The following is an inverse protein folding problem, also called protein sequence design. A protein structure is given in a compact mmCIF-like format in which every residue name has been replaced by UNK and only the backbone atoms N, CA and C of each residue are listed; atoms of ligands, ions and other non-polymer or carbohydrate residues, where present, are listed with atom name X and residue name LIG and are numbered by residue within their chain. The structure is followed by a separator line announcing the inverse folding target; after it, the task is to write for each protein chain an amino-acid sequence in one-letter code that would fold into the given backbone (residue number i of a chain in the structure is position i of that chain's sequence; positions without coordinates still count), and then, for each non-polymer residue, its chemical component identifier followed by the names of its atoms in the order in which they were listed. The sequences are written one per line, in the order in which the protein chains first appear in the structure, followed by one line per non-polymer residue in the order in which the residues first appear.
data_IF_935992697046
#
_entry.id   IF_935992697046
#
_cell.length_a   1.000
_cell.length_b   1.000
_cell.length_c   1.000
_cell.angle_alpha   90.00
_cell.angle_beta   90.00
_cell.angle_gamma   90.00
#
_symmetry.space_group_name_H-M   'P 1'
#
loop_
_entity.id
_entity.type
_entity.pdbx_description
1 polymer ?
#
# COMPACT_ATOMS: atom_id res chain seq x y z
N UNK A 1 -27.27 7.63 -30.21
CA UNK A 1 -26.39 7.60 -29.13
C UNK A 1 -26.24 8.26 -27.98
N UNK A 2 -27.03 8.22 -26.84
CA UNK A 2 -27.00 9.16 -25.71
C UNK A 2 -25.90 9.16 -25.15
N UNK A 3 -25.10 10.31 -25.10
CA UNK A 3 -24.06 10.61 -23.97
C UNK A 3 -24.32 10.56 -22.77
N UNK A 4 -23.94 9.53 -22.35
CA UNK A 4 -23.49 9.31 -20.52
C UNK A 4 -22.74 10.18 -20.66
N UNK A 5 -22.40 10.82 -19.71
CA UNK A 5 -21.33 11.73 -18.99
C UNK A 5 -21.01 10.93 -18.11
N UNK A 6 -19.67 11.06 -19.02
CA UNK A 6 -18.22 9.97 -18.45
C UNK A 6 -17.85 10.19 -16.51
N UNK A 7 -18.73 10.24 -15.65
CA UNK A 7 -18.86 10.69 -14.52
C UNK A 7 -17.43 10.23 -13.78
N UNK A 8 -16.91 9.70 -14.45
CA UNK A 8 -15.14 8.78 -13.34
C UNK A 8 -13.89 9.22 -13.66
N UNK A 9 -14.12 9.89 -15.12
CA UNK A 9 -12.83 9.89 -15.08
C UNK A 9 -12.28 11.65 -15.47
N UNK A 10 -13.28 13.04 -15.48
CA UNK A 10 -12.65 13.69 -15.24
C UNK A 10 -11.98 14.38 -14.25
N UNK A 11 -11.79 13.47 -13.17
CA UNK A 11 -10.85 14.33 -12.47
C UNK A 11 -10.21 13.13 -11.15
N UNK A 12 -9.89 12.26 -11.26
CA UNK A 12 -9.55 11.15 -10.99
C UNK A 12 -8.71 11.34 -9.30
N UNK A 13 -9.31 11.23 -8.03
CA UNK A 13 -8.70 11.20 -6.90
C UNK A 13 -7.50 10.78 -6.81
N UNK A 14 -6.81 11.84 -5.78
CA UNK A 14 -5.05 11.60 -5.59
C UNK A 14 -4.38 10.21 -5.35
N UNK A 15 -5.24 9.37 -4.46
CA UNK A 15 -5.51 7.83 -4.19
C UNK A 15 -5.11 6.73 -5.23
N UNK A 16 -6.37 7.19 -5.52
CA UNK A 16 -6.29 6.42 -7.14
C UNK A 16 -5.58 6.66 -8.18
N UNK A 17 -4.83 7.98 -8.41
CA UNK A 17 -3.91 7.95 -9.47
C UNK A 17 -1.99 7.20 -8.87
N UNK A 18 -2.18 7.23 -7.88
CA UNK A 18 -0.83 6.63 -6.76
C UNK A 18 -1.30 5.48 -7.07
N UNK A 19 -2.20 4.64 -6.49
CA UNK A 19 -2.30 3.06 -6.27
C UNK A 19 -2.32 2.57 -7.80
N UNK A 20 -2.83 3.39 -8.96
CA UNK A 20 -2.63 2.44 -10.30
C UNK A 20 -1.40 2.66 -10.81
N UNK A 21 -0.13 3.30 -10.04
CA UNK A 21 0.88 3.73 -10.39
C UNK A 21 2.17 2.58 -9.49
N UNK A 22 1.49 2.00 -8.40
CA UNK A 22 2.33 1.84 -8.01
C UNK A 22 1.94 -0.10 -7.83
N UNK A 23 1.41 -0.53 -8.32
CA UNK A 23 1.48 -1.98 -9.20
C UNK A 23 1.01 -2.52 -7.70
N UNK A 24 0.39 -2.49 -6.80
CA UNK A 24 -0.04 -3.96 -6.32
C UNK A 24 -0.69 -4.56 -6.58
N UNK A 25 0.14 -6.01 -6.24
CA UNK A 25 -0.19 -7.17 -5.71
C UNK A 25 -0.81 -7.67 -4.18
N UNK A 26 -1.74 -8.53 -4.28
CA UNK A 26 -2.01 -9.21 -3.00
C UNK A 26 -1.81 -10.58 -3.53
N UNK A 27 -1.65 -11.68 -2.70
CA UNK A 27 -1.49 -13.01 -2.69
C UNK A 27 -1.62 -13.54 -1.35
N UNK A 28 -2.85 -14.32 -1.45
CA UNK A 28 -3.38 -15.15 0.15
C UNK A 28 -2.93 -16.47 -0.40
N UNK A 29 -1.70 -16.91 0.54
CA UNK A 29 -1.51 -18.27 0.16
C UNK A 29 -1.20 -19.12 1.28
N UNK A 30 -2.28 -18.92 2.69
CA UNK A 30 -3.16 -19.71 3.77
C UNK A 30 -4.24 -19.15 3.77
N UNK A 31 -5.29 -20.64 3.51
CA UNK A 31 -6.65 -20.27 3.91
C UNK A 31 -6.96 -21.92 4.51
N UNK A 32 -7.07 -21.64 6.18
CA UNK A 32 -6.94 -23.17 6.87
C UNK A 32 -7.36 -23.02 7.84
N UNK A 33 -7.55 -23.83 8.55
CA UNK A 33 -7.85 -24.95 10.09
C UNK A 33 -6.63 -24.66 10.53
N UNK A 34 -6.85 -23.82 11.47
CA UNK A 34 -5.78 -23.86 12.93
C UNK A 34 -6.23 -24.52 13.97
N UNK A 35 -5.37 -25.88 14.52
CA UNK A 35 -6.29 -26.42 15.76
C UNK A 35 -4.97 -26.23 16.66
N UNK A 36 -5.14 -26.86 18.13
CA UNK A 36 -4.30 -26.91 18.99
C UNK A 36 -3.39 -26.20 19.14
N UNK A 37 -2.48 -26.70 19.73
CA UNK A 37 -1.36 -25.53 20.26
C UNK A 37 -0.51 -25.44 18.74
N UNK A 38 -1.03 -23.86 18.53
CA UNK A 38 -0.55 -23.02 17.45
C UNK A 38 0.35 -22.10 17.28
N UNK A 39 0.76 -21.36 16.72
CA UNK A 39 1.31 -20.11 16.39
C UNK A 39 2.24 -19.86 15.11
N UNK A 40 1.94 -18.87 14.65
CA UNK A 40 2.56 -18.53 13.00
C UNK A 40 3.10 -16.81 13.50
N UNK A 41 4.45 -16.95 12.20
CA UNK A 41 5.08 -15.66 12.23
C UNK A 41 5.57 -15.73 11.10
N UNK A 42 5.33 -14.59 10.20
CA UNK A 42 4.97 -14.67 8.89
C UNK A 42 6.04 -13.16 8.45
N UNK A 43 6.42 -12.47 9.65
CA UNK A 43 7.75 -11.25 9.98
C UNK A 43 9.15 -11.67 8.83
N UNK A 44 9.29 -10.78 8.22
CA UNK A 44 10.97 -11.23 7.42
C UNK A 44 10.75 -10.71 5.91
N UNK A 45 9.29 -10.94 5.49
CA UNK A 45 9.37 -11.59 4.35
C UNK A 45 9.46 -10.02 3.15
N UNK A 46 9.55 -8.98 3.87
CA UNK A 46 9.80 -7.41 2.87
C UNK A 46 8.14 -7.37 2.40
N UNK A 47 7.67 -8.18 2.58
CA UNK A 47 6.10 -7.76 2.34
C UNK A 47 5.08 -6.44 3.39
N UNK A 48 3.74 -6.67 3.30
CA UNK A 48 2.93 -6.02 4.34
C UNK A 48 1.89 -7.58 4.42
N UNK A 49 2.28 -8.43 5.43
CA UNK A 49 1.42 -9.36 6.34
C UNK A 49 -0.05 -8.72 6.50
N UNK A 50 -0.58 -9.87 6.07
CA UNK A 50 -1.87 -9.79 6.80
C UNK A 50 -2.76 -10.62 7.25
N UNK A 51 -3.51 -11.02 8.31
CA UNK A 51 -4.23 -12.28 8.59
C UNK A 51 -6.15 -11.71 9.24
N UNK A 52 -6.62 -12.85 8.52
CA UNK A 52 -7.87 -12.19 8.43
C UNK A 52 -8.17 -13.80 9.71
N UNK A 53 -9.30 -13.35 11.02
CA UNK A 53 -9.64 -14.68 11.66
C UNK A 53 -11.21 -14.44 10.96
N UNK A 54 -11.03 -15.41 9.73
CA UNK A 54 -12.72 -16.11 9.01
C UNK A 54 -13.63 -16.68 10.31
N UNK A 55 -12.99 -17.60 11.21
CA UNK A 55 -13.61 -17.99 12.29
C UNK A 55 -13.21 -18.30 13.34
N UNK A 56 -13.51 -18.44 14.88
CA UNK A 56 -12.86 -18.54 15.64
C UNK A 56 -11.94 -17.53 16.42
N UNK A 57 -10.99 -17.71 17.17
CA UNK A 57 -10.21 -16.67 18.20
C UNK A 57 -8.99 -17.03 18.03
N UNK A 58 -8.37 -15.99 17.99
CA UNK A 58 -6.85 -15.75 18.08
C UNK A 58 -6.25 -14.77 19.11
N UNK A 59 -4.50 -14.72 19.31
CA UNK A 59 -4.33 -13.91 19.88
C UNK A 59 -3.30 -13.38 19.40
N UNK A 60 -2.99 -11.78 19.17
CA UNK A 60 -1.77 -11.39 18.43
C UNK A 60 -0.71 -10.86 19.43
N UNK A 61 -0.19 -11.47 19.30
CA UNK A 61 1.41 -11.07 19.73
C UNK A 61 2.54 -10.08 19.17
N UNK A 62 2.51 -8.84 20.02
CA UNK A 62 2.93 -7.92 19.43
C UNK A 62 4.54 -7.03 20.63
N UNK A 63 5.53 -6.58 19.40
CA UNK A 63 6.49 -6.79 20.54
C UNK A 63 6.75 -5.47 21.70
N UNK A 64 6.95 -5.13 22.73
CA UNK A 64 6.24 -3.97 24.08
C UNK A 64 4.85 -3.93 23.78
N UNK A 65 3.77 -4.87 23.43
CA UNK A 65 2.78 -5.02 24.46
C UNK A 65 1.69 -6.24 24.85
N UNK A 66 1.03 -5.83 25.28
CA UNK A 66 0.31 -7.20 25.73
C UNK A 66 -0.68 -8.09 24.86
N UNK A 67 -0.73 -9.38 25.16
CA UNK A 67 -1.41 -10.52 24.45
C UNK A 67 -2.76 -9.16 23.91
N UNK A 68 -3.16 -9.73 22.32
CA UNK A 68 -4.64 -8.81 22.46
C UNK A 68 -5.31 -9.87 21.28
N UNK A 69 -6.52 -10.21 22.00
CA UNK A 69 -7.65 -11.11 21.49
C UNK A 69 -7.85 -10.61 20.18
N UNK A 70 -8.42 -11.63 19.22
CA UNK A 70 -8.73 -11.20 18.30
C UNK A 70 -10.00 -12.14 17.70
N UNK A 71 -11.07 -11.74 17.08
CA UNK A 71 -12.66 -12.29 17.09
C UNK A 71 -12.25 -12.75 15.71
N UNK A 72 -13.89 -13.38 14.99
CA UNK A 72 -13.91 -13.26 13.90
C UNK A 72 -14.20 -12.18 13.25
N UNK A 73 -13.78 -12.73 12.07
CA UNK A 73 -13.70 -10.89 10.96
C UNK A 73 -12.37 -9.98 11.49
N UNK A 74 -11.94 -10.25 12.78
CA UNK A 74 -10.60 -9.37 12.59
C UNK A 74 -9.68 -9.64 11.69
N UNK A 75 -9.38 -8.11 11.27
CA UNK A 75 -8.31 -8.31 9.83
C UNK A 75 -7.03 -7.25 10.83
N UNK A 76 -5.93 -8.08 10.78
CA UNK A 76 -4.46 -7.06 11.42
C UNK A 76 -3.95 -7.41 10.27
N UNK A 77 -2.97 -6.08 9.84
CA UNK A 77 -2.26 -5.57 9.14
C UNK A 77 -0.77 -5.94 9.56
N UNK A 78 0.43 -5.40 8.97
CA UNK A 78 1.66 -4.91 9.43
C UNK A 78 2.37 -4.31 8.14
N UNK A 79 2.22 -2.87 8.48
CA UNK A 79 2.75 -2.29 7.05
C UNK A 79 4.09 -2.19 7.04
N UNK A 80 4.78 -2.39 8.16
CA UNK A 80 6.63 -2.51 7.83
C UNK A 80 6.71 -3.71 8.08
N UNK A 81 6.46 -4.85 7.85
CA UNK A 81 6.72 -6.30 8.22
C UNK A 81 7.64 -6.20 9.84
N UNK A 82 6.40 -5.93 10.47
CA UNK A 82 7.05 -6.03 11.94
C UNK A 82 6.77 -7.37 12.56
N UNK A 83 8.31 -7.33 13.77
CA UNK A 83 7.89 -9.21 13.48
C UNK A 83 6.70 -9.05 14.88
N UNK A 84 6.11 -10.10 14.82
CA UNK A 84 4.54 -10.64 15.32
C UNK A 84 4.38 -12.00 15.18
N UNK A 85 3.62 -12.41 16.45
CA UNK A 85 3.28 -13.96 16.05
C UNK A 85 1.70 -13.61 17.11
N UNK A 86 0.86 -14.44 15.68
CA UNK A 86 -0.86 -15.04 15.83
C UNK A 86 -0.81 -16.31 16.82
N UNK A 87 -1.53 -16.69 17.30
CA UNK A 87 -1.38 -17.91 18.50
C UNK A 87 -2.77 -18.23 18.74
N UNK A 88 -3.05 -19.59 19.30
CA UNK A 88 -4.26 -19.91 19.93
C UNK A 88 -4.16 -19.66 21.48
N UNK A 89 -3.34 -19.19 21.78
CA UNK A 89 -3.41 -18.58 23.40
C UNK A 89 -2.91 -17.38 23.87
N UNK A 90 -3.46 -17.14 24.78
CA UNK A 90 -3.07 -15.36 25.31
C UNK A 90 -1.83 -15.54 25.34
N UNK A 91 -1.14 -16.49 26.02
CA UNK A 91 0.61 -16.80 26.72
C UNK A 91 1.04 -16.53 25.34
N UNK A 92 2.75 -16.10 25.51
CA UNK A 92 3.22 -16.27 24.23
C UNK A 92 4.25 -17.98 24.20
N UNK A 93 4.00 -18.19 22.58
CA UNK A 93 4.22 -19.02 22.58
C UNK A 93 5.87 -19.26 22.53
N UNK A 94 6.21 -20.18 23.00
CA UNK A 94 7.63 -20.60 22.99
C UNK A 94 8.34 -20.57 21.60
N UNK A 95 9.57 -20.24 21.14
CA UNK A 95 9.93 -20.48 20.23
C UNK A 95 10.14 -21.65 19.44
N UNK A 96 9.83 -22.71 19.86
CA UNK A 96 9.65 -24.30 19.47
C UNK A 96 8.18 -24.29 18.81
N UNK A 97 7.63 -23.71 19.17
CA UNK A 97 6.27 -23.49 18.76
C UNK A 97 5.96 -22.61 17.49
N UNK A 98 6.37 -21.58 17.28
CA UNK A 98 6.15 -20.78 16.06
C UNK A 98 6.71 -21.37 14.76
N UNK A 99 5.65 -21.42 14.09
CA UNK A 99 5.30 -22.03 12.71
C UNK A 99 5.98 -23.51 12.47
N UNK A 100 5.79 -24.12 14.06
CA UNK A 100 5.46 -25.86 14.16
C UNK A 100 4.62 -26.19 13.43
N UNK A 101 4.61 -27.64 13.36
CA UNK A 101 3.09 -28.59 12.65
C UNK A 101 2.17 -28.53 13.59
N UNK A 102 1.31 -28.22 13.69
CA UNK A 102 0.12 -28.27 14.35
C UNK A 102 -0.73 -29.62 14.25
N UNK A 103 -1.51 -29.73 15.70
CA UNK A 103 -2.46 -31.05 16.57
C UNK A 103 -3.92 -30.51 15.34
N UNK A 104 -4.48 -32.13 15.72
CA UNK A 104 -5.99 -31.85 15.07
C UNK A 104 -6.58 -31.75 16.19
N UNK A 105 -6.39 -31.50 17.60
CA UNK A 105 -7.06 -31.39 18.72
C UNK A 105 -7.11 -30.20 18.89
N UNK A 106 -8.78 -29.93 19.65
CA UNK A 106 -8.99 -28.84 20.66
C UNK A 106 -9.71 -27.67 19.69
N UNK A 107 -9.74 -26.35 20.08
CA UNK A 107 -10.36 -25.33 19.25
C UNK A 107 -10.21 -25.32 18.10
N UNK A 108 -10.73 -24.89 16.96
CA UNK A 108 -10.16 -24.49 15.67
C UNK A 108 -10.37 -23.00 15.41
N UNK A 109 -9.27 -22.42 15.08
CA UNK A 109 -9.61 -21.06 14.46
C UNK A 109 -9.39 -21.18 12.48
N UNK A 110 -10.02 -20.50 11.72
CA UNK A 110 -9.94 -20.81 10.85
C UNK A 110 -9.25 -19.42 10.23
N UNK A 111 -8.14 -19.16 9.78
CA UNK A 111 -7.23 -18.28 9.26
C UNK A 111 -7.02 -17.79 7.82
N UNK A 112 -7.25 -16.90 7.07
CA UNK A 112 -6.69 -15.98 6.29
C UNK A 112 -5.69 -14.93 6.37
N UNK A 113 -3.99 -16.10 5.54
CA UNK A 113 -3.14 -15.24 5.59
C UNK A 113 -2.47 -14.93 4.07
N UNK A 114 -2.22 -13.67 4.00
CA UNK A 114 -1.62 -13.12 2.90
C UNK A 114 -0.80 -12.30 2.63
N UNK A 115 -0.30 -11.46 1.50
CA UNK A 115 0.46 -10.27 1.91
C UNK A 115 0.33 -9.59 0.32
N UNK A 116 0.52 -7.99 1.16
CA UNK A 116 0.52 -7.23 -0.30
C UNK A 116 1.82 -7.10 -0.26
N UNK A 117 2.04 -6.73 -1.48
CA UNK A 117 3.30 -6.56 -2.40
C UNK A 117 3.27 -5.66 -3.42
N UNK A 118 3.96 -4.60 -3.09
CA UNK A 118 4.19 -3.15 -4.13
C UNK A 118 5.72 -3.23 -4.98
N UNK A 119 5.77 -3.84 -6.10
CA UNK A 119 6.66 -3.61 -7.17
C UNK A 119 7.15 -2.62 -7.11
N UNK A 120 6.29 -1.29 -7.27
CA UNK A 120 7.17 0.41 -7.50
C UNK A 120 7.59 0.32 -5.63
N UNK A 121 8.69 0.94 -5.29
CA UNK A 121 9.23 1.61 -4.54
C UNK A 121 8.65 2.77 -3.92
N UNK A 122 7.94 3.48 -4.63
CA UNK A 122 7.31 4.55 -4.33
C UNK A 122 6.24 4.98 -3.37
N UNK A 123 5.63 3.68 -3.14
CA UNK A 123 4.89 3.20 -2.05
C UNK A 123 4.99 3.94 -0.47
N UNK A 124 6.75 3.68 -0.63
CA UNK A 124 7.62 3.35 1.26
C UNK A 124 6.90 5.08 1.82
N UNK A 125 7.02 6.01 1.14
CA UNK A 125 6.67 7.15 1.77
C UNK A 125 5.31 7.17 2.17
N UNK A 126 3.91 6.65 1.48
CA UNK A 126 2.90 5.90 1.67
C UNK A 126 2.56 5.48 3.10
N UNK A 127 3.69 4.15 3.44
CA UNK A 127 3.60 3.36 4.47
C UNK A 127 3.98 4.02 5.72
N UNK A 128 5.20 4.78 5.15
CA UNK A 128 6.30 5.59 6.35
C UNK A 128 5.04 6.04 8.10
N UNK A 129 4.10 6.22 7.28
CA UNK A 129 3.06 7.22 8.60
C UNK A 129 1.88 6.20 9.40
N UNK A 130 1.33 4.96 8.61
CA UNK A 130 0.92 3.80 8.65
C UNK A 130 1.53 3.86 10.33
N UNK A 131 0.58 3.04 11.44
CA UNK A 131 0.93 2.49 12.67
C UNK A 131 1.87 1.12 12.29
N UNK A 132 2.32 0.75 13.43
CA UNK A 132 2.87 -0.82 12.88
C UNK A 132 2.24 -2.04 13.30
N UNK A 133 1.33 -1.82 13.44
CA UNK A 133 0.08 -2.43 13.34
C UNK A 133 -1.41 -1.72 13.44
N UNK A 134 -1.98 -2.19 12.41
CA UNK A 134 -3.16 -1.85 11.90
C UNK A 134 -3.87 -3.23 12.12
N UNK A 135 -5.02 -3.16 13.34
CA UNK A 135 -6.22 -3.74 13.93
C UNK A 135 -7.67 -3.16 12.81
N UNK A 136 -8.59 -4.13 12.09
CA UNK A 136 -9.88 -3.79 11.65
C UNK A 136 -10.51 -4.52 12.25
N UNK A 137 -11.90 -4.42 12.87
CA UNK A 137 -12.86 -4.89 13.13
C UNK A 137 -14.27 -5.08 12.88
N UNK A 138 -14.97 -5.79 12.22
CA UNK A 138 -16.65 -5.21 11.58
C UNK A 138 -17.05 -4.38 12.87
N UNK A 139 -16.65 -3.95 14.39
CA UNK A 139 -17.02 -2.67 14.73
C UNK A 139 -16.38 -1.51 15.10
N UNK A 140 -15.46 -1.47 13.94
CA UNK A 140 -14.70 -0.50 13.61
C UNK A 140 -16.21 0.98 13.47
N UNK A 141 -15.50 2.01 14.35
CA UNK A 141 -16.56 3.65 14.56
C UNK A 141 -16.15 3.62 12.81
N UNK A 142 -15.43 3.51 11.86
CA UNK A 142 -15.54 4.46 10.74
C UNK A 142 -16.75 4.02 10.26
N UNK A 143 -17.19 5.44 9.47
CA UNK A 143 -18.81 5.55 9.25
C UNK A 143 -19.02 4.72 8.13
N UNK A 144 -19.81 3.95 7.34
CA UNK A 144 -19.69 2.86 6.03
C UNK A 144 -18.60 2.52 5.61
N UNK A 145 -17.62 1.98 5.87
CA UNK A 145 -16.52 0.88 5.96
C UNK A 145 -17.24 -0.54 5.49
N UNK A 146 -16.99 -0.86 4.13
CA UNK A 146 -17.33 -2.02 3.41
C UNK A 146 -16.44 -3.01 3.67
N UNK A 147 -15.64 -3.22 4.88
CA UNK A 147 -14.36 -3.81 5.04
C UNK A 147 -15.16 -5.32 5.71
N UNK A 148 -16.39 -5.22 6.23
CA UNK A 148 -17.20 -6.47 6.83
C UNK A 148 -17.58 -6.97 5.22
N UNK A 149 -17.95 -6.37 4.66
CA UNK A 149 -18.53 -6.61 3.29
C UNK A 149 -17.54 -7.52 2.46
N UNK A 150 -16.80 -6.98 2.18
CA UNK A 150 -15.46 -7.96 1.55
C UNK A 150 -14.87 -8.61 1.97
N UNK A 151 -14.60 -8.73 3.08
CA UNK A 151 -13.98 -9.66 4.12
C UNK A 151 -15.20 -11.36 4.21
N UNK A 152 -16.67 -10.92 3.99
CA UNK A 152 -17.38 -12.08 4.00
C UNK A 152 -17.27 -12.45 1.92
N UNK A 153 -17.14 -11.27 1.18
CA UNK A 153 -17.08 -11.83 -0.34
C UNK A 153 -15.43 -12.82 -0.11
N UNK A 154 -14.61 -12.50 0.54
CA UNK A 154 -13.82 -13.43 0.32
C UNK A 154 -13.56 -14.99 0.57
N UNK A 155 -14.42 -14.64 1.91
CA UNK A 155 -14.56 -16.04 2.71
C UNK A 155 -15.74 -16.85 1.84
N UNK A 156 -16.83 -16.09 1.16
CA UNK A 156 -17.77 -17.06 0.43
C UNK A 156 -16.35 -17.58 -1.27
N UNK A 157 -15.71 -16.83 -1.97
CA UNK A 157 -14.43 -17.40 -2.97
C UNK A 157 -14.01 -18.06 -2.23
N UNK A 158 -13.58 -18.22 -0.97
CA UNK A 158 -12.87 -19.57 -0.49
C UNK A 158 -13.49 -20.96 -0.37
N UNK A 159 -14.55 -20.53 -0.02
CA UNK A 159 -15.35 -21.40 0.46
C UNK A 159 -16.48 -22.45 -0.69
N UNK A 160 -16.62 -21.71 -1.72
CA UNK A 160 -17.03 -21.79 -2.79
C UNK A 160 -16.23 -22.61 -4.00
N UNK A 161 -14.32 -22.56 -4.19
CA UNK A 161 -14.23 -23.48 -4.99
C UNK A 161 -13.84 -23.31 -6.33
N UNK A 162 -14.88 -21.80 -7.00
CA UNK A 162 -15.21 -21.60 -8.14
C UNK A 162 -13.95 -21.59 -9.07
N UNK A 163 -13.98 -21.65 -10.37
CA UNK A 163 -12.81 -21.43 -11.41
C UNK A 163 -12.86 -20.11 -11.01
N UNK A 164 -11.88 -19.24 -10.87
CA UNK A 164 -10.89 -17.81 -11.05
C UNK A 164 -11.04 -17.13 -9.36
N UNK A 165 -11.29 -18.35 -8.52
CA UNK A 165 -11.78 -17.37 -6.84
C UNK A 165 -10.16 -16.91 -6.63
N UNK A 166 -9.38 -17.05 -6.98
CA UNK A 166 -7.82 -17.22 -6.60
C UNK A 166 -7.69 -15.59 -7.50
N UNK A 167 -8.09 -15.42 -8.44
CA UNK A 167 -7.86 -13.87 -9.37
C UNK A 167 -9.05 -12.84 -8.52
N UNK A 168 -9.99 -13.78 -7.96
CA UNK A 168 -11.32 -12.77 -7.27
C UNK A 168 -10.83 -12.35 -6.04
N UNK A 169 -10.14 -13.13 -5.10
CA UNK A 169 -9.65 -13.09 -4.05
C UNK A 169 -8.56 -11.67 -3.83
N UNK A 170 -7.74 -12.28 -5.10
CA UNK A 170 -6.80 -11.04 -5.33
C UNK A 170 -7.02 -8.97 -5.46
N UNK A 171 -8.44 -9.57 -5.89
CA UNK A 171 -8.49 -8.05 -6.40
C UNK A 171 -9.67 -7.41 -5.13
N UNK A 172 -10.14 -8.46 -4.14
CA UNK A 172 -10.80 -8.35 -3.06
C UNK A 172 -9.93 -7.66 -2.05
N UNK A 173 -9.07 -8.14 -1.65
CA UNK A 173 -7.48 -7.97 -0.96
C UNK A 173 -6.89 -6.26 -1.49
N UNK A 174 -7.00 -6.02 -3.08
CA UNK A 174 -6.36 -5.00 -3.45
C UNK A 174 -7.94 -3.55 -2.76
N UNK A 175 -9.51 -3.99 -2.48
CA UNK A 175 -10.20 -3.46 -2.42
C UNK A 175 -9.92 -3.45 -0.74
N UNK A 176 -9.94 -4.32 -0.25
CA UNK A 176 -9.26 -4.33 1.66
C UNK A 176 -8.29 -2.96 1.82
N UNK A 177 -7.16 -3.43 0.83
CA UNK A 177 -6.38 -2.31 1.20
C UNK A 177 -6.57 -1.33 1.19
N UNK A 178 -7.17 -0.40 0.18
CA UNK A 178 -7.85 0.24 -0.27
C UNK A 178 -8.62 1.11 0.74
N UNK A 179 -9.48 0.26 1.29
CA UNK A 179 -10.58 0.40 2.65
C UNK A 179 -9.53 0.55 4.13
N UNK A 180 -8.46 -0.46 4.19
CA UNK A 180 -7.62 0.33 5.04
C UNK A 180 -7.36 1.55 5.14
N UNK A 181 -6.27 1.48 4.11
CA UNK A 181 -5.83 3.40 3.82
C UNK A 181 -6.71 4.48 4.37
N UNK A 182 -7.76 4.16 4.05
CA UNK A 182 -9.41 5.24 4.00
C UNK A 182 -9.53 5.18 5.47
N UNK A 183 -9.62 4.28 5.91
CA UNK A 183 -10.24 4.03 7.67
C UNK A 183 -9.24 4.98 8.58
N UNK A 184 -7.61 4.87 8.33
CA UNK A 184 -6.50 5.23 9.27
C UNK A 184 -6.98 6.52 8.95
N UNK A 185 -7.18 7.21 7.75
CA UNK A 185 -7.37 8.90 7.52
C UNK A 185 -8.56 9.40 8.30
N UNK A 186 -9.66 8.60 8.13
CA UNK A 186 -11.00 8.80 8.51
C UNK A 186 -10.86 8.69 10.02
N UNK A 187 -10.20 7.80 11.38
CA UNK A 187 -10.20 7.73 12.48
C UNK A 187 -8.67 8.63 13.00
N UNK A 188 -8.40 9.81 12.03
CA UNK A 188 -7.22 10.30 12.61
C UNK A 188 -5.55 10.13 12.90
N UNK A 189 -5.79 8.28 12.73
CA UNK A 189 -4.52 7.92 13.22
C UNK A 189 -3.47 7.56 12.14
N UNK A 190 -3.53 8.54 11.33
CA UNK A 190 -2.72 9.69 9.85
C UNK A 190 -3.09 10.74 9.54
N UNK A 191 -2.38 11.65 10.29
CA UNK A 191 -2.59 13.20 10.54
C UNK A 191 -1.26 13.73 9.44
N UNK A 192 -0.21 12.86 9.08
CA UNK A 192 0.68 13.39 8.24
C UNK A 192 1.34 12.74 7.60
N UNK A 193 2.16 13.17 6.73
CA UNK A 193 3.16 12.04 5.30
C UNK A 193 2.14 12.11 4.44
N UNK A 194 2.67 11.22 3.10
CA UNK A 194 1.98 11.02 2.15
C UNK A 194 1.03 10.64 1.94
N UNK A 195 0.36 9.61 2.58
CA UNK A 195 -1.16 9.43 2.46
C UNK A 195 -2.06 10.51 3.30
N UNK A 196 -1.74 11.24 4.29
CA UNK A 196 -2.63 12.73 4.55
C UNK A 196 -2.69 13.61 3.82
N UNK A 197 -1.47 13.75 3.10
CA UNK A 197 -1.72 14.69 2.03
C UNK A 197 -2.58 14.27 0.78
N UNK A 198 -2.57 13.17 0.09
CA UNK A 198 -3.35 12.83 -0.79
C UNK A 198 -4.95 13.30 0.20
N UNK A 199 -5.83 12.96 0.89
CA UNK A 199 -6.79 13.23 1.58
C UNK A 199 -6.88 14.80 1.67
N UNK A 200 -5.57 15.57 1.73
CA UNK A 200 -5.59 17.25 1.83
C UNK A 200 -6.46 17.91 0.71
N UNK A 201 -7.52 18.28 0.63
CA UNK A 201 -8.23 19.28 -0.43
C UNK A 201 -7.79 19.76 -1.09
N UNK A 202 -6.40 20.46 -1.18
CA UNK A 202 -5.84 21.50 -1.50
C UNK A 202 -4.40 20.27 -1.87
N UNK A 203 -3.72 20.22 -1.41
CA UNK A 203 -2.54 19.68 -1.99
C UNK A 203 -2.50 18.43 -2.62
N UNK A 204 -3.84 17.41 -2.41
CA UNK A 204 -3.94 16.63 -3.15
C UNK A 204 -4.32 17.35 -4.77
N UNK A 205 -4.75 18.04 -5.00
CA UNK A 205 -4.76 18.24 -6.11
C UNK A 205 -3.44 18.83 -6.60
N UNK A 206 -2.43 19.02 -5.86
CA UNK A 206 -1.18 19.42 -6.83
C UNK A 206 -0.52 17.98 -6.81
N UNK A 207 -0.83 17.27 -5.68
CA UNK A 207 -0.05 15.31 -5.76
C UNK A 207 -0.60 14.56 -7.09
N UNK A 208 -2.19 14.71 -7.48
CA UNK A 208 -2.57 14.44 -8.51
C UNK A 208 -1.91 14.63 -9.76
N UNK A 209 -1.92 15.92 -10.06
CA UNK A 209 -1.22 16.92 -11.48
C UNK A 209 0.32 15.98 -11.53
N UNK A 210 0.43 16.36 -10.21
CA UNK A 210 2.63 15.55 -10.45
C UNK A 210 2.11 14.39 -10.79
N UNK A 211 1.19 13.39 -10.31
CA UNK A 211 1.19 12.29 -10.77
C UNK A 211 0.62 11.46 -12.10
N UNK A 212 -0.29 12.38 -12.09
CA UNK A 212 -0.82 12.26 -13.84
C UNK A 212 0.18 12.67 -15.20
N UNK A 213 0.66 14.25 -14.85
CA UNK A 213 1.34 14.97 -16.14
C UNK A 213 3.27 14.99 -14.93
N UNK A 214 3.64 13.73 -15.23
CA UNK A 214 5.04 14.26 -14.26
C UNK A 214 5.80 14.90 -15.52
N UNK A 215 5.98 14.81 -16.88
CA UNK A 215 6.52 15.53 -17.50
C UNK A 215 6.55 17.03 -17.69
N UNK A 216 5.19 17.65 -17.53
CA UNK A 216 4.91 18.66 -17.33
C UNK A 216 5.92 19.75 -16.76
N UNK A 217 6.00 21.26 -17.10
CA UNK A 217 6.87 21.89 -16.34
C UNK A 217 6.60 22.57 -15.21
N UNK A 218 6.51 21.53 -14.70
CA UNK A 218 5.43 22.15 -13.10
C UNK A 218 6.82 23.01 -12.37
N UNK A 219 6.18 24.16 -11.76
CA UNK A 219 7.49 25.03 -10.72
C UNK A 219 6.12 25.55 -9.57
N UNK A 220 6.84 25.92 -8.84
CA UNK A 220 6.15 25.90 -7.46
C UNK A 220 4.52 26.90 -7.83
N UNK A 221 4.65 28.05 -8.38
CA UNK A 221 3.70 28.74 -9.17
C UNK A 221 2.48 28.17 -9.58
N UNK A 222 2.58 27.14 -10.39
CA UNK A 222 1.51 26.61 -10.92
C UNK A 222 0.75 25.35 -10.40
N UNK A 223 2.04 24.96 -9.55
CA UNK A 223 1.67 23.82 -8.55
C UNK A 223 0.65 24.40 -7.51
N UNK A 224 0.91 25.93 -7.05
CA UNK A 224 0.36 26.13 -6.16
C UNK A 224 -1.26 27.19 -6.38
N UNK A 225 -1.20 27.32 -7.98
CA UNK A 225 -2.51 27.92 -8.47
C UNK A 225 -3.34 26.44 -9.00
N UNK A 226 -2.89 25.38 -8.97
CA UNK A 226 -3.71 24.08 -8.97
C UNK A 226 -4.03 23.98 -7.61
N UNK A 227 -3.23 24.31 -6.53
CA UNK A 227 -4.14 23.94 -5.16
C UNK A 227 -4.89 25.49 -4.68
N UNK A 228 -5.22 26.44 -5.45
CA UNK A 228 -5.90 27.77 -4.61
C UNK A 228 -5.14 27.96 -3.71
N UNK A 229 -4.02 28.02 -3.74
CA UNK A 229 -3.09 28.38 -2.57
C UNK A 229 -1.77 29.87 -2.90
N UNK A 230 -1.53 30.54 -1.82
CA UNK A 230 -0.10 31.30 -2.40
C UNK A 230 0.54 30.33 -2.33
N UNK A 231 1.90 30.94 -3.13
CA UNK A 231 3.27 30.35 -3.46
C UNK A 231 3.93 29.77 -1.84
N UNK A 232 4.16 31.01 -1.10
CA UNK A 232 4.43 30.53 0.52
C UNK A 232 3.59 29.64 1.09
N UNK A 233 2.60 29.74 1.24
CA UNK A 233 1.75 28.74 1.95
C UNK A 233 1.37 27.54 1.53
N UNK A 234 1.39 27.48 0.16
CA UNK A 234 1.76 26.53 -0.30
C UNK A 234 2.52 25.24 0.09
N UNK A 235 3.88 26.02 -0.60
CA UNK A 235 5.42 25.40 -0.30
C UNK A 235 5.45 24.47 1.46
N UNK A 236 5.02 25.65 1.76
CA UNK A 236 5.17 25.50 3.77
C UNK A 236 3.81 24.62 4.19
N UNK A 237 3.07 24.76 3.36
CA UNK A 237 1.53 23.05 3.98
C UNK A 237 2.28 21.96 3.36
N UNK A 238 2.46 21.97 2.06
CA UNK A 238 3.31 20.53 1.04
C UNK A 238 4.78 20.04 1.92
N UNK A 239 5.45 20.77 2.27
CA UNK A 239 6.22 20.41 3.06
C UNK A 239 6.12 19.81 4.75
N UNK A 240 5.14 20.12 5.27
CA UNK A 240 4.37 20.31 6.33
C UNK A 240 4.03 18.74 6.34
N UNK A 241 3.04 18.91 4.96
CA UNK A 241 2.43 17.36 5.10
C UNK A 241 2.84 16.01 4.60
N UNK A 242 4.39 16.42 3.06
CA UNK A 242 4.80 15.21 2.47
C UNK A 242 6.53 15.40 3.28
N UNK A 243 6.79 16.13 4.30
CA UNK A 243 8.00 15.86 4.12
C UNK A 243 9.41 16.74 3.59
N UNK A 244 8.70 16.90 2.44
CA UNK A 244 9.68 17.37 1.48
C UNK A 244 9.41 18.80 1.13
N UNK A 245 10.17 19.43 -0.02
CA UNK A 245 9.80 20.48 -0.82
C UNK A 245 8.81 19.69 -1.99
N UNK A 246 7.96 20.42 -2.76
CA UNK A 246 7.17 20.34 -4.00
C UNK A 246 7.88 19.67 -5.01
N UNK A 247 9.21 20.70 -5.38
CA UNK A 247 9.94 20.60 -6.17
C UNK A 247 11.01 19.30 -5.85
N UNK A 248 11.59 19.14 -4.74
CA UNK A 248 11.97 17.91 -4.33
C UNK A 248 11.48 16.62 -4.82
N UNK A 249 9.90 16.39 -4.23
CA UNK A 249 9.03 15.65 -4.50
C UNK A 249 8.76 14.67 -5.56
N UNK A 250 8.48 16.32 -6.99
CA UNK A 250 8.16 16.20 -8.32
C UNK A 250 9.69 15.29 -8.89
N UNK A 251 11.01 15.83 -8.50
CA UNK A 251 12.12 15.11 -9.16
C UNK A 251 12.07 13.62 -8.32
N UNK A 252 11.90 13.48 -7.37
CA UNK A 252 11.63 12.48 -7.11
C UNK A 252 10.75 11.18 -7.96
N UNK A 253 9.44 11.75 -7.64
CA UNK A 253 8.16 11.18 -8.50
C UNK A 253 9.11 10.86 -9.72
N UNK A 254 9.58 11.91 -10.62
CA UNK A 254 9.73 11.30 -12.07
C UNK A 254 10.95 10.31 -12.25
N UNK A 255 11.44 10.31 -10.81
CA UNK A 255 12.89 9.17 -11.22
C UNK A 255 12.29 8.10 -10.87
N UNK A 256 11.49 7.75 -9.98
CA UNK A 256 10.66 6.82 -9.79
C UNK A 256 9.51 6.15 -10.99
N UNK A 257 9.27 6.83 -11.78
CA UNK A 257 8.55 6.75 -13.09
C UNK A 257 9.24 6.51 -14.33
N UNK A 258 10.81 6.86 -14.43
CA UNK A 258 11.82 6.53 -14.92
C UNK A 258 12.38 5.50 -14.50
N UNK A 259 12.31 4.76 -13.62
CA UNK A 259 12.95 3.55 -13.64
C UNK A 259 11.77 2.74 -13.81
N UNK A 260 10.51 2.60 -13.56
CA UNK A 260 9.15 2.18 -13.70
C UNK A 260 9.44 1.72 -15.31
N UNK A 261 9.59 2.69 -16.08
CA UNK A 261 9.87 2.75 -17.63
C UNK A 261 10.87 1.89 -17.96
N UNK A 262 11.81 2.38 -17.69
CA UNK A 262 13.36 1.34 -18.28
C UNK A 262 12.89 -0.24 -17.55
N UNK A 263 12.87 -0.53 -16.66
CA UNK A 263 12.41 -1.66 -16.33
C UNK A 263 11.46 -2.23 -16.99
N UNK A 264 10.43 -2.22 -17.57
CA UNK A 264 8.99 -2.41 -18.26
C UNK A 264 9.16 -2.15 -19.64
N UNK A 265 9.58 -1.10 -20.16
CA UNK A 265 9.58 -0.67 -21.78
C UNK A 265 10.84 -1.38 -22.46
N UNK A 266 10.69 -1.03 -23.52
CA UNK A 266 12.40 -1.15 -24.15
C UNK A 266 12.88 0.64 -25.10
N UNK A 267 11.78 1.42 -24.14
CA UNK A 267 12.07 3.04 -24.67
C UNK A 267 13.53 3.14 -24.39
N UNK A 268 14.46 4.13 -25.51
CA UNK A 268 15.73 3.88 -25.14
C UNK A 268 15.72 5.01 -23.62
N UNK A 269 17.28 5.40 -23.34
CA UNK A 269 17.06 6.30 -22.35
C UNK A 269 16.91 7.83 -22.23
N UNK A 270 17.35 7.66 -23.94
CA UNK A 270 16.63 9.54 -24.14
C UNK A 270 14.81 10.12 -24.29
N UNK A 271 14.32 8.78 -24.56
CA UNK A 271 13.58 8.75 -24.46
C UNK A 271 12.44 8.68 -22.82
N UNK A 272 13.24 8.06 -22.54
CA UNK A 272 12.65 8.06 -20.80
C UNK A 272 13.07 9.50 -20.07
N UNK A 273 14.12 9.83 -20.59
CA UNK A 273 14.68 11.42 -20.02
C UNK A 273 13.21 12.57 -20.43
N UNK A 274 13.03 12.19 -21.93
CA UNK A 274 11.86 13.05 -22.41
C UNK A 274 10.59 12.74 -21.75
N UNK A 275 10.13 12.02 -21.79
CA UNK A 275 8.62 11.31 -21.00
C UNK A 275 8.98 11.26 -19.45
N UNK A 276 10.14 11.90 -18.70
CA UNK A 276 10.28 12.47 -17.59
C UNK A 276 9.89 14.24 -17.66
N UNK A 277 10.22 14.56 -18.55
CA UNK A 277 10.39 15.89 -18.50
C UNK A 277 11.69 16.88 -18.27
N UNK A 278 12.23 15.76 -18.75
CA UNK A 278 13.93 16.49 -18.87
C UNK A 278 14.14 17.22 -20.63
N UNK A 279 14.78 18.29 -20.81
CA UNK A 279 15.49 18.52 -21.98
C UNK A 279 16.62 17.72 -22.96
N UNK A 280 17.32 17.01 -21.78
CA UNK A 280 18.39 16.49 -22.02
C UNK A 280 19.00 15.50 -21.16
N UNK A 281 19.38 13.96 -21.93
CA UNK A 281 19.57 12.99 -21.63
C UNK A 281 20.80 13.19 -20.42
N UNK A 282 21.96 14.06 -20.72
CA UNK A 282 22.89 14.41 -19.62
C UNK A 282 21.95 14.55 -18.10
N UNK A 283 21.41 15.61 -17.62
CA UNK A 283 20.88 15.84 -17.43
C UNK A 283 20.13 15.24 -16.44
N UNK A 284 18.83 14.55 -16.80
CA UNK A 284 18.01 13.39 -16.57
C UNK A 284 19.05 12.31 -15.89
N UNK A 285 19.95 11.59 -16.37
CA UNK A 285 20.84 10.62 -15.50
C UNK A 285 21.75 11.08 -14.25
N UNK A 286 21.97 12.63 -14.65
CA UNK A 286 22.86 13.20 -13.40
C UNK A 286 21.37 13.24 -12.00
N UNK A 287 20.39 13.36 -12.26
CA UNK A 287 19.39 13.73 -11.46
C UNK A 287 18.78 11.77 -10.87
N UNK A 288 19.02 11.21 -11.76
CA UNK A 288 18.65 9.58 -11.54
C UNK A 288 19.78 9.18 -10.59
N UNK A 289 20.59 9.33 -11.17
CA UNK A 289 21.97 8.89 -10.22
C UNK A 289 22.02 9.57 -8.89
N UNK A 290 21.54 10.52 -8.78
CA UNK A 290 21.33 11.40 -7.44
C UNK A 290 20.40 10.89 -6.63
N UNK A 291 19.08 10.39 -7.34
CA UNK A 291 17.92 10.74 -6.41
C UNK A 291 17.88 8.88 -6.05
N UNK A 292 18.15 8.01 -7.01
CA UNK A 292 17.98 6.82 -6.40
C UNK A 292 19.19 6.03 -6.51
N UNK A 293 20.47 7.02 -6.31
CA UNK A 293 21.90 6.21 -6.44
C UNK A 293 22.32 4.93 -6.80
N UNK A 294 21.93 4.81 -8.49
CA UNK A 294 21.73 3.80 -9.39
C UNK A 294 21.69 4.74 -11.15
N UNK A 295 22.59 4.17 -11.71
CA UNK A 295 22.10 4.49 -13.27
C UNK A 295 20.87 3.96 -14.08
N UNK A 296 20.53 4.55 -14.61
CA UNK A 296 19.02 3.79 -15.93
C UNK A 296 20.06 3.06 -16.64
N UNK A 297 21.31 3.16 -17.04
CA UNK A 297 21.81 1.56 -17.58
C UNK A 297 22.12 0.24 -16.88
N UNK A 298 22.30 0.52 -15.65
CA UNK A 298 22.34 -0.54 -14.50
C UNK A 298 20.63 -1.21 -14.49
N UNK A 299 19.93 -0.36 -14.25
CA UNK A 299 18.68 -0.64 -14.04
C UNK A 299 17.93 -1.37 -15.16
N UNK A 300 18.56 -1.40 -16.24
CA UNK A 300 17.89 -1.80 -17.45
C UNK A 300 18.47 -3.31 -17.69
N UNK A 301 19.66 -3.16 -17.31
CA UNK A 301 21.06 -4.42 -17.27
C UNK A 301 20.25 -5.66 -16.46
N UNK A 302 19.78 -5.15 -15.14
CA UNK A 302 19.21 -5.85 -13.84
C UNK A 302 17.53 -6.67 -14.56
N UNK A 303 16.99 -5.64 -15.39
CA UNK A 303 15.71 -6.36 -15.80
C UNK A 303 15.51 -7.37 -17.03
N UNK A 304 16.78 -7.23 -17.72
CA UNK A 304 17.34 -8.19 -18.63
C UNK A 304 17.33 -9.19 -18.26
N UNK A 305 18.01 -9.76 -17.45
CA UNK A 305 18.58 -10.74 -16.26
C UNK A 305 17.53 -11.51 -15.47
N UNK A 306 16.37 -10.86 -15.66
CA UNK A 306 15.26 -11.90 -15.22
C UNK A 306 14.37 -12.51 -16.15
#
# INVERSE_FOLDING_TARGET
MSDIPNIYLDDPDPLSVMLTRLELAAEVYVNGAFCGTWAVDTAGSRRIPFHLISAGEAWLHFEGSTPRALAAQDLVLFPHDSHHVISGSSQPPAPAQINAPMSNDGAVTQMICGFFEFRNPAIFPLLETLPPVILMSPESPAANSPVATLIDMMRAELAGGRAGSYAAIDQLAFLLFVEVLREQVELGAVSDGLLAALFDPRIGKALTAIHQEPAEPWNLETLAQKSAMSRSGFAERFAQLVGLSPMKYLTSWRMTEARRLLRTTNLSTAQVAEMSGYESEPAFRKAFKNTLGETPGAVRAASQAQ
#
